data_IF_935323263641
#
_entry.id   IF_935323263641
#
_cell.length_a   1.000
_cell.length_b   1.000
_cell.length_c   1.000
_cell.angle_alpha   90.00
_cell.angle_beta   90.00
_cell.angle_gamma   90.00
#
_symmetry.space_group_name_H-M   'P 1'
#
loop_
_entity.id
_entity.type
_entity.pdbx_description
1 polymer ?
#
# COMPACT_ATOMS: atom_id res chain seq x y z
N UNK A 1 2.15 16.15 -14.53
CA UNK A 1 1.02 14.81 -13.83
C UNK A 1 1.15 14.92 -12.31
N UNK A 2 -0.24 15.09 -11.25
CA UNK A 2 -0.02 14.90 -10.06
C UNK A 2 -0.30 13.32 -10.19
N UNK A 3 0.95 12.75 -9.39
CA UNK A 3 0.50 10.77 -9.07
C UNK A 3 0.21 10.87 -8.62
N UNK A 4 -0.50 11.61 -7.37
CA UNK A 4 -1.26 11.01 -5.64
C UNK A 4 -2.16 11.63 -5.75
N UNK A 5 -3.09 10.52 -5.32
CA UNK A 5 -4.50 10.99 -5.12
C UNK A 5 -4.82 11.26 -3.42
N UNK A 6 -3.64 11.48 -2.90
CA UNK A 6 -3.51 11.36 -1.48
C UNK A 6 -3.67 13.23 -1.32
N UNK A 7 -4.47 13.75 -0.61
CA UNK A 7 -4.78 14.96 -0.26
C UNK A 7 -3.70 15.25 1.13
N UNK A 8 -3.08 16.90 0.38
CA UNK A 8 -2.32 17.40 1.42
C UNK A 8 -3.14 17.36 2.75
N UNK A 9 -2.41 17.07 3.98
CA UNK A 9 -2.85 17.31 5.58
C UNK A 9 -2.71 18.87 5.44
N UNK A 10 -3.83 19.27 6.57
CA UNK A 10 -3.52 20.25 7.20
C UNK A 10 -2.47 20.72 8.10
N UNK A 11 -1.94 21.68 8.31
CA UNK A 11 -0.59 21.40 9.22
C UNK A 11 0.41 20.78 8.39
N UNK A 12 0.73 20.17 7.61
CA UNK A 12 1.58 19.44 7.35
C UNK A 12 2.65 20.18 5.97
N UNK A 13 3.60 20.01 5.54
CA UNK A 13 4.41 20.76 4.46
C UNK A 13 3.93 19.94 3.27
N UNK A 14 4.36 20.44 2.03
CA UNK A 14 3.82 20.36 0.81
C UNK A 14 4.56 18.44 0.87
N UNK A 15 3.53 17.60 0.33
CA UNK A 15 4.14 16.13 -0.05
C UNK A 15 4.32 15.17 1.44
N UNK A 16 4.55 16.41 2.11
CA UNK A 16 4.24 15.04 3.55
C UNK A 16 3.02 14.47 4.08
N UNK A 17 3.17 13.41 4.07
CA UNK A 17 2.17 12.31 4.34
C UNK A 17 3.01 11.17 5.61
N UNK A 18 1.78 11.83 7.02
CA UNK A 18 2.26 10.30 7.92
C UNK A 18 1.87 9.09 7.39
N UNK A 19 3.08 8.57 7.67
CA UNK A 19 2.48 6.90 7.85
C UNK A 19 2.15 6.47 8.86
N UNK A 20 0.64 6.08 9.03
CA UNK A 20 -0.21 5.39 9.98
C UNK A 20 -0.30 3.77 9.57
N UNK A 21 -0.45 2.81 10.32
CA UNK A 21 -1.13 1.51 10.19
C UNK A 21 -2.50 1.57 9.69
N UNK A 22 -2.39 1.09 8.35
CA UNK A 22 -3.39 0.94 7.82
C UNK A 22 -4.35 -0.53 7.89
N UNK A 23 -5.67 -1.12 8.26
CA UNK A 23 -6.08 -1.98 8.21
C UNK A 23 -7.17 -2.71 7.04
N UNK A 24 -6.25 -3.77 6.69
CA UNK A 24 -7.35 -4.16 5.75
C UNK A 24 -7.81 -5.88 5.25
N UNK A 25 -8.98 -6.02 5.32
CA UNK A 25 -9.68 -7.41 5.50
C UNK A 25 -9.28 -8.27 3.99
N UNK A 26 -8.88 -9.34 4.02
CA UNK A 26 -8.43 -10.16 3.04
C UNK A 26 -9.67 -11.20 3.64
N UNK A 27 -10.66 -11.56 2.34
CA UNK A 27 -11.20 -12.83 2.31
C UNK A 27 -10.74 -13.72 1.20
N UNK A 28 -10.56 -15.29 1.58
CA UNK A 28 -10.19 -16.51 0.60
C UNK A 28 -11.05 -17.40 0.79
N UNK A 29 -11.67 -17.87 -0.29
CA UNK A 29 -12.36 -19.13 -0.59
C UNK A 29 -11.68 -20.17 -0.06
N UNK A 30 -12.27 -21.05 0.90
CA UNK A 30 -11.38 -22.39 0.85
C UNK A 30 -12.80 -23.61 1.48
N UNK A 31 -12.65 -24.28 0.06
CA UNK A 31 -13.51 -25.31 -0.14
C UNK A 31 -15.29 -24.83 -0.54
N UNK A 32 -15.99 -25.13 0.22
CA UNK A 32 -16.88 -24.66 0.13
C UNK A 32 -17.57 -23.32 1.41
N UNK A 33 -16.23 -23.32 1.75
CA UNK A 33 -16.51 -21.77 2.93
C UNK A 33 -15.62 -20.32 2.68
N UNK A 34 -16.25 -19.37 3.62
CA UNK A 34 -15.24 -18.36 3.14
C UNK A 34 -14.07 -17.92 4.70
N UNK A 35 -13.02 -17.75 4.26
CA UNK A 35 -12.11 -17.47 5.76
C UNK A 35 -12.01 -15.71 5.19
N UNK A 36 -11.92 -15.05 6.20
CA UNK A 36 -11.63 -13.78 6.20
C UNK A 36 -10.12 -13.61 7.45
N UNK A 37 -9.57 -12.59 6.88
CA UNK A 37 -8.85 -12.51 8.15
C UNK A 37 -7.78 -10.94 7.95
N UNK A 38 -7.77 -10.30 9.05
CA UNK A 38 -7.66 -8.89 9.41
C UNK A 38 -6.09 -8.67 9.26
N UNK A 39 -5.67 -7.64 8.40
CA UNK A 39 -4.11 -7.35 8.80
C UNK A 39 -4.31 -5.50 9.11
N UNK A 40 -3.53 -5.37 10.04
CA UNK A 40 -2.93 -4.14 10.49
C UNK A 40 -1.56 -3.59 10.11
N UNK A 41 -1.05 -3.23 9.45
CA UNK A 41 0.27 -2.57 9.29
C UNK A 41 0.82 -1.43 8.41
N UNK A 42 2.08 -0.74 8.39
CA UNK A 42 2.00 0.43 7.86
C UNK A 42 2.06 0.40 6.04
N UNK A 43 1.48 1.50 5.60
CA UNK A 43 1.29 1.09 4.23
C UNK A 43 2.27 1.69 3.04
N UNK A 44 3.52 0.62 3.82
CA UNK A 44 4.57 1.03 3.12
C UNK A 44 5.15 -0.74 2.88
N UNK A 45 6.54 -0.56 1.71
CA UNK A 45 7.17 -1.91 1.63
C UNK A 45 8.52 -1.33 1.33
N UNK A 46 10.05 -1.59 1.44
CA UNK A 46 11.45 -1.53 1.04
C UNK A 46 11.24 -1.84 -0.40
N UNK A 47 12.01 -0.70 -1.06
CA UNK A 47 12.38 -0.57 -2.48
C UNK A 47 13.37 -0.62 -2.83
N UNK A 48 14.75 -1.03 -2.49
CA UNK A 48 15.80 -0.95 -3.22
C UNK A 48 16.29 -2.57 -3.77
N UNK A 49 14.95 -3.40 -3.62
CA UNK A 49 14.87 -4.57 -4.32
C UNK A 49 13.71 -4.66 -4.88
N UNK A 50 13.43 -5.03 -6.13
CA UNK A 50 12.28 -5.38 -6.61
C UNK A 50 12.08 -7.00 -7.30
N UNK A 51 11.25 -7.59 -7.50
CA UNK A 51 10.49 -8.05 -8.08
C UNK A 51 10.15 -7.90 -9.54
N UNK A 52 10.99 -8.75 -10.72
CA UNK A 52 10.88 -8.34 -12.05
C UNK A 52 9.40 -7.82 -12.56
N UNK A 53 8.31 -8.92 -11.93
CA UNK A 53 7.25 -7.89 -12.02
C UNK A 53 7.08 -6.33 -11.41
N UNK A 54 7.78 -6.55 -10.56
CA UNK A 54 7.96 -4.83 -10.07
C UNK A 54 8.27 -3.61 -10.32
N UNK A 55 9.59 -4.27 -11.24
CA UNK A 55 10.18 -3.18 -11.55
C UNK A 55 9.74 -3.11 -13.42
N UNK A 56 9.05 -3.54 -13.73
CA UNK A 56 8.45 -3.56 -15.21
C UNK A 56 7.79 -2.16 -15.70
N UNK A 57 8.97 -1.76 -16.95
CA UNK A 57 8.37 -0.41 -17.75
C UNK A 57 9.17 0.49 -16.47
N UNK A 58 9.98 -0.09 -15.89
CA UNK A 58 11.01 1.73 -14.92
C UNK A 58 12.49 0.90 -16.15
N UNK A 59 12.92 2.34 -15.43
CA UNK A 59 14.26 2.60 -15.93
C UNK A 59 15.12 2.47 -14.88
N UNK A 60 15.58 1.84 -14.67
CA UNK A 60 15.98 2.17 -13.01
C UNK A 60 17.52 2.17 -13.00
#
# INVERSE_FOLDING_TARGET
MKHTKAVQLAGLEKNVLPLVPLERTFTITHGKGQKSMKRRQLPITPAYSFTDYRSQGQAI
#
